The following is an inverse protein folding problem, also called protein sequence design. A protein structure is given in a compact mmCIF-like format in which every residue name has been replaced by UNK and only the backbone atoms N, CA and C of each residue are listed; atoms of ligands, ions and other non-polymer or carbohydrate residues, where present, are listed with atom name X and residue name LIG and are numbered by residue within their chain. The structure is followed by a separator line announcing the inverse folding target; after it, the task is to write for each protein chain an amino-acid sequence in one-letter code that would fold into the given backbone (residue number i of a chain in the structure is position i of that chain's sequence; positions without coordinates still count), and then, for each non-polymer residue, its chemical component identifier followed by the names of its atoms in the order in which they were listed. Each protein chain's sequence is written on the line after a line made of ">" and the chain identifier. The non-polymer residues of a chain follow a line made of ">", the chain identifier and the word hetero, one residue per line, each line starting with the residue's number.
data_IF_402507847338
#
_entry.id   IF_402507847338
#
_cell.length_a   1.000
_cell.length_b   1.000
_cell.length_c   1.000
_cell.angle_alpha   90.00
_cell.angle_beta   90.00
_cell.angle_gamma   90.00
#
_symmetry.space_group_name_H-M   'P 1'
#
loop_
_entity.id
_entity.type
_entity.pdbx_description
1 polymer ?
#
# COMPACT_ATOMS: atom_id res chain seq x y z
N UNK A 1 32.49 10.83 6.65
CA UNK A 1 31.95 11.57 5.80
C UNK A 1 30.32 11.89 5.87
N UNK A 2 29.89 13.17 6.44
CA UNK A 2 28.72 14.04 7.13
C UNK A 2 27.42 13.02 6.19
N UNK A 3 26.78 12.93 6.79
CA UNK A 3 25.54 12.64 5.68
C UNK A 3 25.19 13.20 4.76
N UNK A 4 25.18 14.59 4.87
CA UNK A 4 24.78 16.14 3.97
C UNK A 4 25.89 15.93 3.06
N UNK A 5 27.53 15.30 3.06
CA UNK A 5 28.07 15.27 1.43
C UNK A 5 27.54 13.85 0.92
N UNK A 6 26.96 13.04 1.43
CA UNK A 6 26.61 11.60 0.72
C UNK A 6 25.78 11.89 -0.03
N UNK A 7 24.32 12.65 0.68
CA UNK A 7 22.73 13.09 -0.09
C UNK A 7 23.18 14.13 -1.35
N UNK A 8 24.34 14.82 -1.49
CA UNK A 8 25.21 15.71 -2.32
C UNK A 8 25.44 15.34 -3.51
N UNK A 9 26.15 14.40 -3.23
CA UNK A 9 26.97 13.43 -4.24
C UNK A 9 25.80 12.38 -4.81
N UNK A 10 24.71 12.18 -4.26
CA UNK A 10 23.60 11.28 -4.70
C UNK A 10 22.17 12.44 -5.16
N UNK A 11 22.65 13.27 -5.35
CA UNK A 11 21.74 14.13 -6.28
C UNK A 11 20.50 13.99 -5.34
N UNK A 12 19.95 14.01 -3.90
CA UNK A 12 19.09 14.08 -3.29
C UNK A 12 18.89 15.68 -2.74
N UNK A 13 17.90 15.61 -2.32
CA UNK A 13 18.02 17.61 -2.28
C UNK A 13 17.64 17.36 -0.77
N UNK A 14 18.58 18.44 0.14
CA UNK A 14 18.83 18.60 1.56
C UNK A 14 17.34 18.83 1.89
N UNK A 15 16.63 17.55 2.09
CA UNK A 15 15.48 17.01 3.02
C UNK A 15 15.63 18.06 5.05
N UNK A 16 14.80 18.99 4.75
CA UNK A 16 14.51 19.40 6.23
C UNK A 16 13.03 19.14 6.20
N UNK A 17 12.66 19.04 7.03
CA UNK A 17 11.47 17.90 7.82
C UNK A 17 11.17 19.73 8.53
N UNK A 18 11.34 20.12 8.86
CA UNK A 18 9.96 21.46 8.96
C UNK A 18 10.02 22.65 7.91
N UNK A 19 10.39 22.23 6.76
CA UNK A 19 10.06 22.91 5.63
C UNK A 19 8.25 21.99 5.19
N UNK A 20 7.42 23.47 5.10
CA UNK A 20 6.07 22.94 5.29
C UNK A 20 5.62 22.85 3.57
N UNK A 21 6.08 22.54 2.85
CA UNK A 21 6.36 21.91 1.33
C UNK A 21 5.87 20.51 1.45
N UNK A 22 6.89 19.87 2.45
CA UNK A 22 7.12 18.33 2.96
C UNK A 22 5.83 17.76 3.09
N UNK A 23 4.45 18.31 3.48
CA UNK A 23 3.21 18.04 3.63
C UNK A 23 2.68 18.04 2.21
N UNK A 24 3.17 18.52 1.31
CA UNK A 24 2.47 19.02 0.26
C UNK A 24 2.51 18.19 -1.22
N UNK A 25 3.79 16.76 -1.47
CA UNK A 25 4.43 16.27 -2.20
C UNK A 25 4.30 14.98 -2.33
N UNK A 26 3.47 14.07 -1.67
CA UNK A 26 3.99 12.94 -1.38
C UNK A 26 2.47 12.09 -0.73
N UNK A 27 1.15 12.64 -1.47
CA UNK A 27 0.34 11.48 -1.21
C UNK A 27 0.17 10.27 -1.14
N UNK A 28 0.11 9.37 -0.56
CA UNK A 28 0.59 8.37 -0.55
C UNK A 28 -0.47 7.85 -1.32
N UNK A 29 0.08 6.86 -2.79
CA UNK A 29 -0.72 6.30 -3.42
C UNK A 29 -1.04 5.05 -2.94
N UNK A 30 -2.46 5.31 -1.77
CA UNK A 30 -3.03 4.31 -0.97
C UNK A 30 -3.09 2.92 -1.73
N UNK A 31 -2.45 2.04 -2.13
CA UNK A 31 -3.12 1.34 -2.65
C UNK A 31 -3.97 0.23 -1.86
N UNK A 32 -4.93 0.20 -1.96
CA UNK A 32 -6.58 -0.54 -1.07
C UNK A 32 -6.94 -1.82 -1.47
N UNK A 33 -6.61 -2.70 -0.96
CA UNK A 33 -6.72 -3.74 -0.92
C UNK A 33 -8.89 -4.47 -0.18
N UNK A 34 -8.99 -4.90 -0.88
CA UNK A 34 -10.46 -4.86 -0.32
C UNK A 34 -10.86 -6.64 -0.23
N UNK A 35 -12.06 -6.96 0.55
CA UNK A 35 -11.89 -8.20 1.44
C UNK A 35 -13.71 -8.20 1.55
N UNK A 36 -14.15 -9.64 0.71
CA UNK A 36 -15.48 -9.69 0.56
C UNK A 36 -15.52 -10.93 1.39
N UNK A 37 -17.09 -10.99 2.46
CA UNK A 37 -17.63 -12.01 3.03
C UNK A 37 -18.60 -12.27 2.95
N UNK A 38 -19.06 -13.66 3.28
CA UNK A 38 -20.31 -14.64 2.94
C UNK A 38 -20.74 -13.90 4.76
N UNK A 39 -22.15 -14.08 5.13
CA UNK A 39 -22.88 -14.41 6.21
C UNK A 39 -22.35 -15.16 7.30
N UNK A 40 -21.54 -16.08 7.02
CA UNK A 40 -20.90 -16.76 8.08
C UNK A 40 -19.52 -16.22 8.89
N UNK A 41 -19.27 -15.04 7.73
CA UNK A 41 -17.80 -14.70 8.03
C UNK A 41 -16.53 -15.19 7.20
N UNK A 42 -16.30 -15.80 6.41
CA UNK A 42 -15.90 -16.61 5.69
C UNK A 42 -15.53 -15.75 4.48
N UNK A 43 -13.90 -15.80 4.12
CA UNK A 43 -13.94 -14.69 3.46
C UNK A 43 -14.14 -15.16 1.18
N UNK A 44 -14.87 -14.71 0.76
CA UNK A 44 -15.22 -15.20 -0.69
C UNK A 44 -14.55 -14.21 -2.00
N UNK A 45 -13.45 -13.03 -1.51
CA UNK A 45 -13.03 -12.56 -2.09
C UNK A 45 -11.85 -11.55 -2.22
N UNK A 46 -10.70 -11.69 -2.58
CA UNK A 46 -9.98 -10.37 -2.28
C UNK A 46 -9.71 -9.42 -3.92
N UNK A 47 -9.79 -8.45 -4.08
CA UNK A 47 -10.04 -7.22 -4.65
C UNK A 47 -8.54 -6.52 -4.70
N UNK A 48 -7.68 -7.00 -5.25
CA UNK A 48 -6.51 -6.15 -5.58
C UNK A 48 -6.30 -4.62 -6.07
N UNK A 49 -5.50 -3.66 -5.87
CA UNK A 49 -5.23 -2.54 -5.89
C UNK A 49 -5.80 -1.79 -7.28
N UNK A 50 -5.37 -2.93 -7.93
CA UNK A 50 -5.22 -2.79 -9.61
C UNK A 50 -6.68 -3.49 -9.98
N UNK A 51 -7.28 -3.65 -9.27
CA UNK A 51 -9.29 -3.88 -9.45
C UNK A 51 -9.08 -5.36 -9.98
N UNK A 52 -7.63 -6.59 -10.24
CA UNK A 52 -7.85 -7.99 -9.96
C UNK A 52 -9.00 -8.65 -9.31
N UNK A 53 -9.27 -9.37 -9.28
CA UNK A 53 -10.27 -9.96 -8.08
C UNK A 53 -10.04 -11.72 -7.66
N UNK A 54 -9.37 -11.83 -6.89
CA UNK A 54 -9.30 -13.92 -6.47
C UNK A 54 -10.49 -14.11 -5.95
N UNK A 55 -11.02 -15.43 -5.97
CA UNK A 55 -12.13 -15.87 -5.56
C UNK A 55 -12.02 -16.85 -4.68
N UNK A 56 -12.91 -17.04 -3.69
CA UNK A 56 -12.50 -18.70 -2.97
C UNK A 56 -13.66 -19.19 -2.99
N UNK A 57 -13.92 -20.45 -3.52
CA UNK A 57 -14.48 -21.46 -3.77
C UNK A 57 -15.07 -22.10 -1.97
N UNK A 58 -15.84 -22.75 -1.22
CA UNK A 58 -15.45 -23.15 0.05
C UNK A 58 -16.50 -24.50 -0.31
N UNK A 59 -16.07 -25.10 -1.06
CA UNK A 59 -16.89 -26.87 -1.12
C UNK A 59 -16.99 -27.06 0.03
N UNK A 60 -18.53 -26.94 1.23
CA UNK A 60 -18.79 -28.26 2.15
C UNK A 60 -17.82 -29.17 1.80
N UNK A 61 -18.13 -29.94 3.00
CA UNK A 61 -17.28 -31.42 2.78
C UNK A 61 -18.50 -32.13 2.34
N UNK A 62 -18.34 -32.58 0.92
CA UNK A 62 -18.64 -33.64 -0.01
C UNK A 62 -19.23 -34.73 1.15
N UNK A 63 -19.59 -35.57 1.17
CA UNK A 63 -20.26 -36.69 1.68
C UNK A 63 -21.36 -37.63 0.84
#
# INVERSE_FOLDING_TARGET
>A
MSSKEENARNGLPETDWRDAQYDMLYLPVTETVRYHYDFHGNRTATVLPDGRQINYLYYGSGH
#
